data_IF_855483449475
#
_entry.id   IF_855483449475
#
_cell.length_a   1.000
_cell.length_b   1.000
_cell.length_c   1.000
_cell.angle_alpha   90.00
_cell.angle_beta   90.00
_cell.angle_gamma   90.00
#
_symmetry.space_group_name_H-M   'P 1'
#
loop_
_entity.id
_entity.type
_entity.pdbx_description
1 polymer ?
#
# COMPACT_ATOMS: atom_id res chain seq x y z
N UNK A 1 17.36 21.20 17.23
CA UNK A 1 17.74 19.39 17.83
C UNK A 1 16.00 18.72 17.72
N UNK A 2 15.20 18.39 16.27
CA UNK A 2 13.89 18.46 16.35
C UNK A 2 13.91 16.91 16.71
N UNK A 3 13.34 16.24 17.96
CA UNK A 3 12.88 14.93 18.22
C UNK A 3 11.57 14.73 16.79
N UNK A 4 11.57 14.13 16.08
CA UNK A 4 10.36 13.36 15.49
C UNK A 4 10.00 11.83 16.45
N UNK A 5 9.20 12.28 17.44
CA UNK A 5 8.57 10.85 17.98
C UNK A 5 7.86 10.23 16.96
N UNK A 6 7.99 9.21 16.53
CA UNK A 6 7.03 8.17 15.34
C UNK A 6 6.36 7.39 16.61
N UNK A 7 5.42 7.62 16.99
CA UNK A 7 4.49 6.65 17.67
C UNK A 7 3.75 6.07 17.02
N UNK A 8 4.49 4.69 16.85
CA UNK A 8 3.55 3.66 16.01
C UNK A 8 1.92 3.73 16.48
N UNK A 9 1.24 4.55 15.87
CA UNK A 9 -0.32 4.11 15.92
C UNK A 9 -0.41 2.39 16.49
N UNK A 10 -0.20 1.90 17.19
CA UNK A 10 -1.34 0.66 17.36
C UNK A 10 -2.32 0.50 17.88
N UNK A 11 -3.13 -0.55 17.63
CA UNK A 11 -4.32 -0.78 17.75
C UNK A 11 -4.69 -0.26 19.61
N UNK A 12 -5.78 0.42 19.72
CA UNK A 12 -5.68 1.12 21.70
C UNK A 12 -6.08 -0.80 21.77
N UNK A 13 -6.72 -1.54 21.36
CA UNK A 13 -6.82 -3.02 22.04
C UNK A 13 -5.86 -3.69 22.12
N UNK A 14 -4.78 -3.78 21.41
CA UNK A 14 -3.76 -4.95 21.48
C UNK A 14 -2.86 -3.83 22.50
N UNK A 15 -2.71 -2.59 22.72
CA UNK A 15 -1.79 -1.51 23.74
C UNK A 15 -2.66 -2.28 24.96
N UNK A 16 -3.82 -2.67 24.83
CA UNK A 16 -4.35 -2.81 26.25
C UNK A 16 -4.19 -4.43 26.86
N UNK A 17 -4.72 -5.24 25.84
CA UNK A 17 -4.25 -6.64 26.10
C UNK A 17 -2.84 -6.74 26.42
N UNK A 18 -1.67 -5.97 25.53
CA UNK A 18 -0.40 -6.29 26.45
C UNK A 18 -0.10 -5.58 27.64
N UNK A 19 -0.69 -4.52 28.12
CA UNK A 19 -0.97 -4.14 29.15
C UNK A 19 -1.48 -4.61 30.39
N UNK A 20 -2.54 -5.73 29.96
CA UNK A 20 -2.89 -6.74 31.10
C UNK A 20 -1.73 -8.15 30.89
N UNK A 21 -1.84 -8.63 29.76
CA UNK A 21 -0.27 -9.53 30.17
C UNK A 21 0.88 -9.12 30.69
N UNK A 22 1.49 -7.77 30.67
CA UNK A 22 1.86 -7.62 31.69
C UNK A 22 1.85 -7.70 33.08
N UNK A 23 0.78 -7.35 33.34
CA UNK A 23 0.28 -7.21 34.97
C UNK A 23 -0.13 -8.78 35.13
N UNK A 24 -0.14 -9.30 34.40
CA UNK A 24 -0.24 -10.86 34.66
C UNK A 24 1.18 -12.14 34.50
N UNK A 25 2.23 -11.01 34.24
CA UNK A 25 3.73 -11.51 34.46
C UNK A 25 3.64 -12.02 32.87
N UNK A 26 2.78 -12.53 31.45
CA UNK A 26 2.63 -12.82 30.53
C UNK A 26 3.67 -12.52 29.77
N UNK A 27 4.37 -13.00 28.51
CA UNK A 27 5.03 -12.21 27.90
C UNK A 27 4.51 -11.51 26.66
N UNK A 28 5.35 -10.53 26.29
CA UNK A 28 4.23 -9.63 25.66
C UNK A 28 4.06 -9.78 24.04
N UNK A 29 3.26 -9.52 23.60
CA UNK A 29 2.70 -10.08 21.67
C UNK A 29 3.25 -8.91 21.01
N UNK A 30 3.46 -9.03 19.72
CA UNK A 30 4.25 -8.17 18.60
C UNK A 30 3.02 -7.57 18.19
N UNK A 31 2.67 -5.83 18.25
CA UNK A 31 1.79 -5.30 18.13
C UNK A 31 2.08 -5.05 16.65
N UNK A 32 1.11 -5.36 15.59
CA UNK A 32 0.99 -4.92 14.39
C UNK A 32 1.32 -3.23 14.35
N UNK A 33 1.30 -2.77 13.63
CA UNK A 33 0.97 -0.86 13.14
C UNK A 33 -0.34 -1.28 12.42
N UNK A 34 -1.35 0.06 13.04
CA UNK A 34 -2.72 0.53 12.94
C UNK A 34 -2.93 1.78 12.47
N UNK A 35 -3.24 2.38 11.19
CA UNK A 35 -3.49 3.58 11.39
C UNK A 35 -5.06 3.74 10.49
N UNK A 36 -5.73 4.75 11.86
CA UNK A 36 -7.21 5.38 11.71
C UNK A 36 -7.58 5.62 10.40
N UNK A 37 -8.39 4.99 9.99
CA UNK A 37 -9.09 5.55 8.10
C UNK A 37 -8.05 4.40 7.38
N UNK A 38 -7.22 3.79 7.48
CA UNK A 38 -6.67 3.03 6.65
C UNK A 38 -7.47 1.87 6.62
N UNK A 39 -7.19 1.71 5.27
CA UNK A 39 -8.41 0.04 5.16
C UNK A 39 -7.62 -0.80 4.25
N UNK A 40 -6.47 -0.86 4.50
CA UNK A 40 -5.57 -1.81 3.60
C UNK A 40 -4.64 -2.56 4.77
N UNK A 41 -3.80 -3.40 4.44
CA UNK A 41 -3.16 -4.41 5.35
C UNK A 41 -1.95 -4.25 5.83
N UNK A 42 -1.52 -4.52 6.63
CA UNK A 42 0.33 -5.11 7.70
C UNK A 42 0.26 -6.37 7.95
N UNK A 43 1.64 -6.99 7.08
CA UNK A 43 2.07 -8.06 6.71
C UNK A 43 3.29 -8.12 7.54
N UNK A 44 3.96 -8.83 7.91
CA UNK A 44 5.33 -9.27 8.29
C UNK A 44 5.86 -8.95 6.99
N UNK A 45 7.50 -8.28 7.42
CA UNK A 45 8.50 -8.22 6.03
C UNK A 45 8.77 -9.66 6.05
N UNK A 46 9.29 -10.16 4.51
CA UNK A 46 9.80 -11.53 4.44
C UNK A 46 11.10 -11.31 4.80
N UNK A 47 11.56 -10.56 5.75
CA UNK A 47 12.85 -10.54 6.44
C UNK A 47 12.86 -11.69 7.66
N UNK A 48 11.78 -11.43 8.17
CA UNK A 48 11.05 -12.23 9.51
C UNK A 48 11.74 -11.26 10.44
N UNK A 49 12.67 -10.26 10.42
CA UNK A 49 12.66 -9.35 11.53
C UNK A 49 11.73 -9.15 12.55
N UNK A 50 12.28 -8.91 13.92
CA UNK A 50 10.83 -8.11 14.89
C UNK A 50 11.01 -6.37 14.79
N UNK A 51 9.48 -5.87 14.17
CA UNK A 51 9.60 -4.72 14.26
C UNK A 51 9.76 -3.93 12.58
N UNK A 52 9.29 -4.88 12.05
CA UNK A 52 9.73 -4.54 10.39
C UNK A 52 8.19 -5.35 9.73
N UNK A 53 7.53 -4.35 8.98
CA UNK A 53 6.30 -4.64 8.98
C UNK A 53 6.33 -4.47 6.99
N UNK A 54 5.71 -4.92 6.31
CA UNK A 54 5.48 -4.21 4.95
C UNK A 54 3.77 -3.90 4.93
N UNK A 55 3.38 -2.89 4.54
CA UNK A 55 1.97 -1.95 4.62
C UNK A 55 1.71 -2.17 3.29
N UNK A 56 0.65 -2.67 2.77
CA UNK A 56 -0.18 -2.86 1.80
C UNK A 56 -1.26 -2.08 1.54
N UNK A 57 -1.15 -1.68 0.51
CA UNK A 57 -2.61 -0.91 -0.29
C UNK A 57 -3.65 -1.73 -0.57
N UNK A 58 -4.93 -1.51 -1.03
CA UNK A 58 -6.00 -2.13 -1.49
C UNK A 58 -6.11 -1.81 -3.35
N UNK A 59 -6.15 -2.95 -4.21
CA UNK A 59 -6.28 -3.05 -5.40
C UNK A 59 -7.27 -3.67 -5.58
N UNK A 60 -8.25 -3.59 -6.44
CA UNK A 60 -9.41 -4.80 -7.09
C UNK A 60 -9.36 -4.71 -8.12
N UNK A 61 -9.30 -5.95 -8.45
CA UNK A 61 -9.65 -5.91 -10.33
C UNK A 61 -11.23 -6.01 -10.69
N UNK A 62 -11.34 -5.45 -11.43
CA UNK A 62 -12.30 -4.42 -12.26
C UNK A 62 -13.02 -5.31 -13.48
N UNK A 63 -11.72 -6.13 -14.42
CA UNK A 63 -11.89 -6.33 -15.87
C UNK A 63 -10.87 -7.50 -16.41
N UNK A 64 -10.76 -7.87 -17.22
CA UNK A 64 -9.17 -8.45 -17.85
C UNK A 64 -8.04 -7.20 -17.48
N UNK A 65 -8.41 -6.14 -17.69
CA UNK A 65 -7.24 -5.36 -17.78
C UNK A 65 -7.69 -3.75 -17.35
N UNK A 66 -8.41 -4.05 -15.94
CA UNK A 66 -9.17 -2.92 -15.26
C UNK A 66 -8.80 -3.30 -13.63
N UNK A 67 -8.21 -2.35 -13.34
CA UNK A 67 -7.89 -2.46 -11.73
C UNK A 67 -8.59 -0.87 -11.25
N UNK A 68 -9.34 -1.02 -9.87
CA UNK A 68 -9.37 -0.03 -9.03
C UNK A 68 -8.22 -0.09 -8.00
N UNK A 69 -7.71 1.07 -7.80
CA UNK A 69 -6.61 1.37 -6.19
C UNK A 69 -7.58 1.83 -5.58
N UNK A 70 -7.94 1.77 -4.29
CA UNK A 70 -9.22 2.26 -3.26
C UNK A 70 -8.06 3.19 -2.30
N UNK A 71 -7.05 2.34 -2.00
CA UNK A 71 -5.87 2.93 -0.58
C UNK A 71 -4.72 2.49 -1.31
N UNK A 72 -3.90 3.61 -1.02
CA UNK A 72 -2.35 3.62 -1.30
C UNK A 72 -2.20 3.52 0.22
N UNK A 73 -0.55 2.77 0.60
CA UNK A 73 0.52 2.25 1.45
C UNK A 73 0.45 3.66 2.17
N UNK A 74 0.52 3.52 3.32
CA UNK A 74 0.75 4.75 4.23
C UNK A 74 2.10 4.92 4.07
N UNK A 75 2.00 6.50 3.82
CA UNK A 75 3.88 7.27 3.44
C UNK A 75 3.47 7.34 2.30
N UNK A 76 2.36 7.25 1.08
CA UNK A 76 2.58 6.83 -0.06
C UNK A 76 1.54 8.31 -0.35
N UNK A 77 2.13 9.58 -0.85
CA UNK A 77 0.74 10.50 -1.51
C UNK A 77 0.15 10.58 -2.83
N UNK A 78 -0.82 11.08 -2.42
CA UNK A 78 -2.03 10.59 -3.76
C UNK A 78 -1.32 11.57 -5.22
N UNK A 79 -0.46 12.39 -4.74
CA UNK A 79 0.35 13.31 -6.13
C UNK A 79 1.16 12.34 -6.99
N UNK A 80 2.44 11.89 -5.44
CA UNK A 80 3.45 11.07 -6.46
C UNK A 80 2.70 9.39 -6.75
N UNK A 81 1.77 8.92 -6.05
CA UNK A 81 1.22 7.63 -6.79
C UNK A 81 0.72 8.48 -8.98
N UNK A 82 -0.07 9.22 -8.55
CA UNK A 82 -0.20 10.02 -9.95
C UNK A 82 0.64 10.26 -10.99
N UNK A 83 1.77 10.78 -10.51
CA UNK A 83 2.92 10.87 -11.07
C UNK A 83 3.42 9.78 -11.74
N UNK A 84 3.55 8.70 -10.63
CA UNK A 84 4.13 7.54 -11.07
C UNK A 84 3.29 7.00 -12.41
N UNK A 85 1.83 7.15 -12.13
CA UNK A 85 1.28 6.66 -13.09
C UNK A 85 1.31 6.83 -14.71
N UNK A 86 1.12 8.30 -14.45
CA UNK A 86 1.46 9.34 -15.52
C UNK A 86 3.17 8.88 -16.45
N UNK A 87 4.07 8.70 -15.77
CA UNK A 87 5.29 7.85 -16.02
C UNK A 87 5.77 6.52 -16.63
N UNK A 88 4.38 5.78 -16.13
CA UNK A 88 4.15 4.26 -17.09
C UNK A 88 3.13 4.19 -18.36
N UNK A 89 2.33 5.26 -18.27
CA UNK A 89 2.39 5.54 -20.07
C UNK A 89 3.05 5.87 -20.78
N UNK A 90 2.87 5.25 -21.87
CA UNK A 90 3.45 5.26 -23.25
C UNK A 90 3.70 7.16 -23.79
N UNK A 91 4.69 7.30 -23.35
CA UNK A 91 5.37 9.07 -24.27
C UNK A 91 4.94 8.65 -25.86
N UNK A 92 4.53 9.80 -26.55
CA UNK A 92 4.34 9.86 -27.72
C UNK A 92 5.43 9.75 -28.22
N UNK A 93 5.15 8.49 -29.24
CA UNK A 93 5.91 7.97 -30.48
C UNK A 93 6.94 7.04 -30.06
N UNK A 94 7.46 6.37 -28.62
CA UNK A 94 8.28 5.75 -28.58
C UNK A 94 8.02 4.40 -27.90
N UNK A 95 8.02 3.45 -28.92
CA UNK A 95 8.06 1.74 -28.82
C UNK A 95 9.28 1.20 -27.85
N UNK A 96 9.96 1.93 -27.27
CA UNK A 96 10.77 1.62 -26.10
C UNK A 96 10.41 1.86 -24.61
N UNK A 97 9.35 2.14 -24.40
CA UNK A 97 9.11 2.10 -22.93
C UNK A 97 7.30 1.32 -23.04
N UNK A 98 7.18 0.26 -23.45
CA UNK A 98 5.82 -0.34 -23.56
C UNK A 98 5.00 0.46 -22.22
N UNK A 99 4.09 1.01 -22.87
CA UNK A 99 3.48 1.91 -21.72
C UNK A 99 2.72 0.44 -20.70
N UNK A 100 2.96 0.49 -19.79
CA UNK A 100 2.30 -0.49 -18.75
C UNK A 100 0.81 0.06 -18.23
N UNK A 101 0.55 0.87 -18.46
CA UNK A 101 -0.13 1.69 -17.95
C UNK A 101 -1.05 2.05 -19.24
N UNK A 102 -2.11 2.32 -20.31
CA UNK A 102 -2.91 2.43 -20.95
C UNK A 102 -4.03 3.83 -20.67
N UNK A 103 -4.44 4.09 -19.60
CA UNK A 103 -4.93 4.92 -19.23
C UNK A 103 -5.96 4.93 -17.55
N UNK A 104 -5.89 5.97 -16.82
CA UNK A 104 -6.14 5.74 -15.98
C UNK A 104 -6.95 6.70 -15.31
N UNK A 105 -8.50 7.06 -14.72
CA UNK A 105 -9.25 8.04 -14.03
C UNK A 105 -9.09 8.17 -11.96
N UNK A 106 -9.17 9.34 -12.13
CA UNK A 106 -9.17 10.07 -10.85
C UNK A 106 -10.34 10.09 -10.79
N UNK A 107 -11.21 9.04 -9.47
CA UNK A 107 -12.10 9.82 -8.72
C UNK A 107 -12.25 10.02 -7.29
N UNK A 108 -10.67 10.58 -6.83
CA UNK A 108 -10.42 10.89 -5.71
C UNK A 108 -11.73 12.07 -5.67
N UNK A 109 -11.92 11.95 -3.46
CA UNK A 109 -12.92 12.89 -2.31
C UNK A 109 -11.79 13.55 -1.90
N UNK A 110 -12.51 14.37 -0.91
CA UNK A 110 -11.97 15.24 0.18
C UNK A 110 -10.88 13.59 1.26
N UNK A 111 -11.61 13.35 1.43
CA UNK A 111 -11.23 12.20 2.20
C UNK A 111 -11.27 10.72 1.81
N UNK A 112 -10.99 10.19 0.49
CA UNK A 112 -10.80 9.06 -0.09
C UNK A 112 -9.94 9.35 -1.47
N UNK A 113 -8.97 7.37 -1.51
CA UNK A 113 -8.14 7.56 -2.39
C UNK A 113 -9.13 6.83 -3.83
N UNK A 114 -9.12 6.98 -4.96
CA UNK A 114 -9.67 6.00 -5.76
C UNK A 114 -8.93 6.20 -7.56
N UNK A 115 -8.62 5.53 -7.97
CA UNK A 115 -8.01 5.64 -8.84
C UNK A 115 -8.46 3.82 -9.99
N UNK A 116 -9.17 4.43 -11.37
CA UNK A 116 -9.27 3.36 -12.00
C UNK A 116 -8.31 2.93 -13.18
N UNK A 117 -7.58 1.98 -13.07
CA UNK A 117 -6.56 2.17 -14.19
C UNK A 117 -6.63 1.00 -14.72
N UNK A 118 -6.30 1.63 -15.98
CA UNK A 118 -6.81 0.27 -17.47
C UNK A 118 -5.27 -0.04 -17.81
N UNK A 119 -4.79 -1.18 -17.69
CA UNK A 119 -3.81 -1.68 -17.93
C UNK A 119 -3.47 -2.25 -19.58
N UNK A 120 -2.99 -2.43 -20.43
CA UNK A 120 -2.08 -2.38 -21.08
C UNK A 120 -2.56 -4.74 -21.31
N UNK A 121 -2.61 -5.59 -22.21
CA UNK A 121 -3.10 -6.28 -21.82
C UNK A 121 -1.69 -7.62 -21.36
N UNK A 122 -0.43 -7.12 -22.06
CA UNK A 122 0.76 -8.07 -21.21
C UNK A 122 0.63 -7.26 -20.24
N UNK A 123 0.23 -6.42 -19.57
CA UNK A 123 1.01 -5.62 -17.82
C UNK A 123 -0.43 -7.07 -17.87
N UNK A 124 -1.28 -6.40 -18.00
CA UNK A 124 -2.47 -7.05 -17.27
C UNK A 124 -1.57 -8.56 -16.78
N UNK A 125 -1.81 -9.30 -17.95
CA UNK A 125 -1.25 -11.02 -17.83
C UNK A 125 0.13 -10.60 -16.12
N UNK A 126 1.02 -10.20 -16.68
CA UNK A 126 2.13 -9.42 -15.75
C UNK A 126 1.82 -9.68 -14.19
N UNK A 127 0.62 -8.66 -14.37
CA UNK A 127 0.16 -8.29 -13.09
C UNK A 127 -0.45 -9.07 -12.05
N UNK A 128 -1.42 -9.95 -12.96
CA UNK A 128 -1.90 -11.29 -12.27
C UNK A 128 -1.23 -12.49 -11.53
N UNK A 129 -0.12 -11.93 -12.81
CA UNK A 129 1.03 -12.88 -11.99
C UNK A 129 1.65 -12.68 -10.95
N UNK A 130 1.92 -11.49 -10.60
CA UNK A 130 2.84 -11.02 -9.56
C UNK A 130 2.33 -10.62 -9.21
N UNK A 131 0.97 -10.27 -8.61
CA UNK A 131 -0.08 -9.74 -7.80
C UNK A 131 -0.12 -8.39 -8.10
N UNK A 132 -1.34 -8.21 -7.99
CA UNK A 132 -1.59 -6.60 -7.94
C UNK A 132 -1.00 -5.54 -7.19
N UNK A 133 -0.47 -5.78 -5.81
CA UNK A 133 0.02 -4.81 -4.63
C UNK A 133 1.43 -4.09 -4.91
N UNK A 134 2.22 -5.59 -5.44
CA UNK A 134 3.46 -5.48 -5.99
C UNK A 134 3.89 -4.66 -7.22
N UNK A 135 2.90 -5.60 -7.83
CA UNK A 135 3.08 -4.46 -9.78
C UNK A 135 2.79 -3.12 -9.36
N UNK A 136 1.74 -2.49 -8.57
CA UNK A 136 1.10 -1.38 -8.95
C UNK A 136 2.18 -0.49 -7.61
N UNK A 137 3.01 -1.40 -7.18
CA UNK A 137 3.88 -0.74 -5.94
C UNK A 137 2.81 0.03 -4.77
N UNK A 138 1.94 -0.82 -4.83
CA UNK A 138 1.04 -1.04 -3.35
C UNK A 138 1.26 -1.24 -2.35
N UNK A 139 3.37 -1.53 -2.07
CA UNK A 139 3.75 -2.40 -1.31
C UNK A 139 4.38 -0.95 -0.06
N UNK A 140 4.80 -0.38 0.93
CA UNK A 140 5.80 0.23 1.49
C UNK A 140 6.46 -0.44 2.81
N UNK A 141 7.68 -0.34 3.02
CA UNK A 141 7.90 -0.78 3.94
C UNK A 141 8.15 0.04 5.30
N UNK A 142 7.70 -0.17 6.72
CA UNK A 142 7.65 0.44 7.69
C UNK A 142 8.34 -0.30 8.87
N UNK A 143 9.18 0.10 9.08
CA UNK A 143 9.99 0.02 11.04
C UNK A 143 9.41 0.52 11.72
N UNK A 144 8.83 -0.28 13.21
CA UNK A 144 8.37 0.42 14.07
C UNK A 144 9.76 -0.05 15.82
#
# INVERSE_FOLDING_TARGET
HDWATFVPKHSIRDVIENVRRHLKGQPLEPMMPWYRGFQGSFRRDQTGRPGKFECVGVATKRGPSQVDVTELPVGRWTQDYKQWLLDQMPADGSEQKRGAVAHFREDHSDDSVHFAISLSPERAAAVESRGYERSLQLTSGIST
#
